data_IF_863681035871
#
_entry.id   IF_863681035871
#
_cell.length_a   1.000
_cell.length_b   1.000
_cell.length_c   1.000
_cell.angle_alpha   90.00
_cell.angle_beta   90.00
_cell.angle_gamma   90.00
#
_symmetry.space_group_name_H-M   'P 1'
#
loop_
_entity.id
_entity.type
_entity.pdbx_description
1 polymer ?
#
# COMPACT_ATOMS: atom_id res chain seq x y z
N UNK A 1 -13.27 31.22 -18.92
CA UNK A 1 -12.59 30.01 -18.53
C UNK A 1 -11.47 30.81 -16.78
N UNK A 2 -11.34 30.96 -16.19
CA UNK A 2 -10.78 31.13 -14.81
C UNK A 2 -9.19 31.16 -15.27
N UNK A 3 -8.55 32.17 -15.33
CA UNK A 3 -6.85 31.94 -15.20
C UNK A 3 -6.25 31.23 -13.95
N UNK A 4 -7.15 31.38 -12.71
CA UNK A 4 -6.74 31.45 -11.93
C UNK A 4 -6.71 30.04 -10.90
N UNK A 5 -7.38 29.16 -11.45
CA UNK A 5 -8.04 28.13 -11.50
C UNK A 5 -6.78 26.91 -11.27
N UNK A 6 -5.89 26.47 -12.13
CA UNK A 6 -4.73 26.15 -11.52
C UNK A 6 -3.63 26.51 -10.92
N UNK A 7 -3.76 27.78 -9.96
CA UNK A 7 -3.05 28.65 -9.05
C UNK A 7 -3.66 27.87 -7.78
N UNK A 8 -5.02 28.32 -7.91
CA UNK A 8 -6.37 27.71 -6.90
C UNK A 8 -5.73 26.09 -6.45
N UNK A 9 -5.99 25.30 -7.28
CA UNK A 9 -5.64 23.85 -6.95
C UNK A 9 -4.15 23.62 -6.92
N UNK A 10 -3.19 24.01 -7.45
CA UNK A 10 -1.55 23.94 -6.65
C UNK A 10 -1.79 24.27 -5.22
N UNK A 11 -2.24 25.47 -5.14
CA UNK A 11 -2.38 25.62 -3.82
C UNK A 11 -3.28 24.74 -2.26
N UNK A 12 -4.40 24.37 -3.09
CA UNK A 12 -4.94 23.61 -2.45
C UNK A 12 -4.39 22.42 -2.00
N UNK A 13 -3.50 21.52 -3.17
CA UNK A 13 -2.72 20.58 -2.83
C UNK A 13 -1.67 20.32 -2.39
N UNK A 14 -0.98 21.13 -2.43
CA UNK A 14 0.08 22.10 -1.56
C UNK A 14 -0.36 22.21 0.22
N UNK A 15 -1.74 22.31 0.58
CA UNK A 15 -2.19 22.47 1.93
C UNK A 15 -2.63 21.24 2.28
N UNK A 16 -3.08 20.39 1.35
CA UNK A 16 -3.49 18.95 2.15
C UNK A 16 -2.12 18.63 2.20
N UNK A 17 -1.11 18.49 1.21
CA UNK A 17 0.30 17.52 1.55
C UNK A 17 0.99 18.15 2.24
N UNK A 18 1.37 19.42 3.28
CA UNK A 18 1.73 20.01 4.36
C UNK A 18 1.24 20.46 5.27
N UNK A 19 0.28 20.18 5.55
CA UNK A 19 -0.47 20.54 6.75
C UNK A 19 -1.92 19.30 6.61
N UNK A 20 -2.91 18.86 6.25
CA UNK A 20 -3.78 17.90 6.47
C UNK A 20 -2.94 16.37 6.51
N UNK A 21 -2.41 15.70 5.08
CA UNK A 21 -1.78 14.37 5.28
C UNK A 21 -1.25 14.08 6.12
N UNK A 22 0.09 15.06 7.23
CA UNK A 22 0.87 15.06 8.23
C UNK A 22 -0.23 14.59 9.66
N UNK A 23 -1.55 14.79 9.45
CA UNK A 23 -2.31 14.60 10.83
C UNK A 23 -3.15 13.35 10.64
N UNK A 24 -3.52 12.54 9.38
CA UNK A 24 -3.72 11.60 9.23
C UNK A 24 -3.18 10.67 10.58
N UNK A 25 -2.51 10.05 10.44
CA UNK A 25 -1.63 9.24 11.31
C UNK A 25 -1.36 10.01 12.61
N UNK A 26 -1.18 9.59 13.76
CA UNK A 26 -0.33 10.55 14.93
C UNK A 26 0.93 9.60 15.14
N UNK A 27 0.75 8.30 14.99
CA UNK A 27 1.36 7.51 15.26
C UNK A 27 1.66 6.32 14.17
N UNK A 28 3.28 6.03 14.29
CA UNK A 28 3.84 4.83 12.83
C UNK A 28 4.51 4.12 13.43
N UNK A 29 4.15 2.48 13.29
CA UNK A 29 5.36 1.94 13.41
C UNK A 29 5.46 0.89 12.32
N UNK A 30 7.07 1.08 11.86
CA UNK A 30 7.46 0.25 10.58
C UNK A 30 7.47 -1.17 10.91
N UNK A 31 6.53 -1.88 10.14
CA UNK A 31 6.54 -3.73 10.11
C UNK A 31 7.67 -4.45 9.64
N UNK A 32 8.38 -5.17 9.77
CA UNK A 32 9.37 -6.23 9.36
C UNK A 32 8.70 -6.69 7.64
N UNK A 33 9.57 -7.06 6.92
CA UNK A 33 9.09 -7.06 5.34
C UNK A 33 9.71 -8.83 5.23
N UNK A 34 8.68 -9.38 4.71
CA UNK A 34 9.80 -10.53 3.95
C UNK A 34 9.24 -10.85 2.47
N UNK A 35 9.76 -11.44 1.59
CA UNK A 35 9.40 -11.39 0.07
C UNK A 35 9.64 -12.18 -0.49
N UNK A 36 9.03 -12.84 -1.61
CA UNK A 36 9.79 -13.81 -2.46
C UNK A 36 8.59 -14.72 -3.34
N UNK A 37 8.96 -15.62 -4.08
CA UNK A 37 8.06 -16.07 -5.01
C UNK A 37 6.77 -17.11 -4.88
N UNK A 38 6.58 -17.00 -3.45
CA UNK A 38 5.49 -17.62 -3.14
C UNK A 38 6.04 -17.55 -1.40
N UNK A 39 4.70 -18.17 -0.89
CA UNK A 39 4.62 -17.67 1.07
C UNK A 39 5.38 -18.66 1.91
N UNK A 40 5.89 -19.67 1.21
CA UNK A 40 6.66 -20.80 1.78
C UNK A 40 8.54 -20.63 1.39
N UNK A 41 8.85 -19.33 -0.01
CA UNK A 41 9.92 -18.84 -0.28
C UNK A 41 10.29 -17.92 0.47
N UNK A 42 9.83 -16.73 1.14
CA UNK A 42 9.77 -15.25 1.91
C UNK A 42 11.18 -15.49 2.57
N UNK A 43 12.26 -14.42 2.02
CA UNK A 43 13.19 -14.01 3.03
C UNK A 43 13.17 -12.84 3.01
N UNK A 44 14.23 -12.23 4.32
CA UNK A 44 13.94 -10.82 4.65
C UNK A 44 14.16 -9.57 3.53
N UNK A 45 13.92 -8.53 3.72
CA UNK A 45 13.18 -7.52 2.30
C UNK A 45 13.12 -6.26 3.11
N UNK A 46 14.04 -5.49 2.29
CA UNK A 46 14.08 -3.86 3.01
C UNK A 46 13.61 -3.01 2.50
N UNK A 47 12.83 -1.89 3.75
CA UNK A 47 11.89 -0.81 3.10
C UNK A 47 12.70 -0.24 1.49
N UNK A 48 11.91 0.40 0.59
CA UNK A 48 12.44 0.83 -0.39
C UNK A 48 13.61 0.82 -1.55
N UNK A 49 13.38 -1.33 -1.28
CA UNK A 49 14.29 -1.82 -2.41
C UNK A 49 13.45 -2.53 -3.51
N UNK A 50 13.68 -2.41 -4.38
CA UNK A 50 13.12 -2.71 -6.23
C UNK A 50 12.30 -4.19 -5.94
N UNK A 51 10.91 -4.44 -6.41
CA UNK A 51 10.67 -5.75 -5.74
C UNK A 51 10.19 -6.20 -7.37
N UNK A 52 10.00 -7.37 -7.63
CA UNK A 52 9.33 -8.37 -8.76
C UNK A 52 9.85 -7.95 -10.45
N UNK A 53 10.08 -9.04 -11.08
CA UNK A 53 10.38 -8.61 -12.45
C UNK A 53 9.26 -8.19 -13.16
N UNK A 54 9.44 -7.48 -14.52
CA UNK A 54 7.43 -6.71 -15.25
C UNK A 54 7.38 -7.66 -15.37
N UNK A 55 5.84 -7.88 -15.12
CA UNK A 55 5.08 -9.32 -14.76
C UNK A 55 4.82 -10.25 -14.29
N UNK A 56 5.64 -10.68 -13.10
CA UNK A 56 5.55 -11.35 -12.02
C UNK A 56 4.85 -11.12 -11.11
N UNK A 57 4.34 -11.81 -10.20
CA UNK A 57 3.75 -11.98 -9.00
C UNK A 57 5.30 -11.95 -7.96
N UNK A 58 4.81 -11.18 -6.93
CA UNK A 58 5.46 -11.40 -5.71
C UNK A 58 5.04 -11.20 -4.34
N UNK A 59 4.93 -12.62 -3.55
CA UNK A 59 4.37 -12.49 -1.93
C UNK A 59 5.37 -11.81 -1.10
N UNK A 60 4.32 -11.05 -0.62
CA UNK A 60 4.92 -10.31 1.03
C UNK A 60 4.46 -10.61 1.98
N UNK A 61 5.18 -10.81 3.05
CA UNK A 61 4.51 -10.58 4.70
C UNK A 61 5.02 -9.95 5.83
N UNK A 62 3.99 -8.96 5.56
CA UNK A 62 4.21 -8.16 7.16
C UNK A 62 3.90 -8.17 8.17
N UNK A 63 5.03 -8.31 9.13
CA UNK A 63 4.93 -8.67 10.43
C UNK A 63 5.52 -7.48 11.75
N UNK A 64 4.38 -7.36 12.48
CA UNK A 64 4.73 -6.41 13.33
C UNK A 64 3.57 -6.42 15.00
N UNK A 65 3.64 -5.57 15.61
CA UNK A 65 2.60 -5.23 16.62
C UNK A 65 1.77 -4.26 16.87
N UNK A 66 0.57 -4.42 17.31
CA UNK A 66 -0.27 -3.43 17.66
C UNK A 66 0.08 -2.85 19.13
N UNK A 67 0.26 -1.81 19.48
CA UNK A 67 0.76 -1.92 20.84
C UNK A 67 -0.62 -1.69 21.63
N UNK A 68 -0.44 -1.59 23.41
CA UNK A 68 -1.79 -1.84 24.02
C UNK A 68 -2.26 -0.60 24.31
N UNK A 69 -1.55 0.60 23.87
CA UNK A 69 -1.82 2.20 24.10
C UNK A 69 -2.53 2.64 22.56
N UNK A 70 -2.43 1.75 21.81
CA UNK A 70 -3.64 1.54 20.49
C UNK A 70 -5.12 1.36 20.54
N UNK A 71 -4.70 0.54 21.77
CA UNK A 71 -6.26 -0.62 21.53
C UNK A 71 -7.57 0.47 21.83
N UNK A 72 -8.78 0.61 21.03
CA UNK A 72 -9.78 1.38 21.13
C UNK A 72 -9.21 2.38 19.89
N UNK A 73 -8.09 2.73 19.41
CA UNK A 73 -8.10 3.96 18.44
C UNK A 73 -8.30 3.05 17.06
N UNK A 74 -8.37 4.10 16.03
CA UNK A 74 -8.48 3.37 14.34
C UNK A 74 -6.78 3.01 14.01
N UNK A 75 -6.22 1.67 13.67
CA UNK A 75 -5.57 1.36 13.23
C UNK A 75 -5.39 1.04 12.11
N UNK A 76 -4.46 1.57 11.07
CA UNK A 76 -3.96 1.18 9.60
C UNK A 76 -2.93 0.78 9.09
N UNK A 77 -2.73 -0.43 8.59
CA UNK A 77 -1.50 -0.59 7.76
C UNK A 77 -1.54 0.04 6.64
N UNK A 78 -0.43 1.04 6.39
CA UNK A 78 -0.24 1.73 5.24
C UNK A 78 0.50 1.12 4.11
N UNK A 79 0.33 0.37 3.33
CA UNK A 79 1.37 -0.25 2.22
C UNK A 79 1.76 0.54 1.00
N UNK A 80 2.38 0.79 0.92
CA UNK A 80 3.16 1.64 -0.86
C UNK A 80 4.47 0.31 -1.17
N UNK A 81 4.12 0.03 -2.71
CA UNK A 81 4.51 -0.82 -3.32
C UNK A 81 5.51 -0.05 -4.05
N UNK A 82 5.23 1.42 -3.95
CA UNK A 82 6.28 2.12 -5.19
C UNK A 82 5.41 2.83 -6.18
N UNK A 83 4.25 3.03 -5.60
CA UNK A 83 2.79 3.90 -6.66
C UNK A 83 3.79 5.07 -6.76
N UNK A 84 3.48 5.36 -8.39
CA UNK A 84 3.14 6.56 -9.28
C UNK A 84 2.34 7.50 -8.49
N UNK A 85 2.54 8.34 -7.87
CA UNK A 85 1.00 9.12 -7.38
C UNK A 85 0.67 9.65 -8.61
N UNK A 86 0.64 10.18 -9.78
CA UNK A 86 0.01 10.36 -10.57
C UNK A 86 -0.96 9.47 -11.57
N UNK A 87 -0.24 8.27 -11.52
CA UNK A 87 -1.21 7.08 -12.40
C UNK A 87 -2.00 6.66 -11.29
N UNK A 88 -3.45 6.40 -11.31
CA UNK A 88 -4.25 5.65 -10.83
C UNK A 88 -4.50 3.84 -11.21
N UNK A 89 -3.62 4.04 -12.28
CA UNK A 89 -3.59 2.79 -12.89
C UNK A 89 -2.30 2.38 -13.87
N UNK A 90 -2.83 0.88 -14.64
CA UNK A 90 -1.52 0.64 -15.11
C UNK A 90 0.18 0.51 -14.73
N UNK A 91 0.33 -0.12 -13.08
CA UNK A 91 1.32 0.24 -11.84
C UNK A 91 1.10 -1.03 -11.43
N UNK A 92 2.02 -1.50 -10.89
CA UNK A 92 1.97 -2.10 -9.70
C UNK A 92 0.78 -2.61 -9.07
N UNK A 93 0.52 -3.47 -8.40
CA UNK A 93 -1.09 -3.88 -7.75
C UNK A 93 -0.97 -5.03 -6.75
N UNK A 94 -1.41 -5.06 -5.25
CA UNK A 94 -1.71 -6.01 -4.91
C UNK A 94 -2.96 -6.20 -4.38
N UNK A 95 -2.98 -7.27 -3.60
CA UNK A 95 -3.86 -8.49 -2.78
C UNK A 95 -4.13 -8.29 -1.18
N UNK A 96 -4.17 -8.10 -0.64
CA UNK A 96 -4.31 -8.73 1.02
C UNK A 96 -5.23 -10.19 0.85
N UNK A 97 -4.59 -11.26 1.26
CA UNK A 97 -5.22 -12.03 2.01
C UNK A 97 -5.24 -12.82 3.11
N UNK A 98 -6.43 -13.30 3.55
CA UNK A 98 -6.44 -13.92 4.38
C UNK A 98 -5.49 -15.24 4.38
N UNK A 99 -4.61 -16.01 5.08
CA UNK A 99 -3.97 -17.29 4.81
C UNK A 99 -4.07 -18.07 6.15
N UNK A 100 -5.13 -19.43 5.27
CA UNK A 100 -5.53 -20.73 6.55
C UNK A 100 -3.75 -21.45 6.73
N UNK A 101 -4.38 -22.41 7.71
CA UNK A 101 -3.76 -23.12 7.92
C UNK A 101 -3.42 -24.32 7.15
N UNK A 102 -4.08 -24.80 6.49
CA UNK A 102 -4.26 -25.45 5.14
C UNK A 102 -3.95 -25.59 4.06
N UNK A 103 -3.43 -24.09 3.92
CA UNK A 103 -2.42 -23.38 2.80
C UNK A 103 -3.29 -22.35 1.84
N UNK A 104 -4.70 -22.40 2.19
CA UNK A 104 -5.40 -21.62 1.18
C UNK A 104 -5.41 -20.31 1.91
N UNK A 105 -6.09 -19.70 0.82
CA UNK A 105 -6.22 -17.82 0.74
C UNK A 105 -7.92 -17.60 0.58
N UNK A 106 -8.00 -16.11 0.96
CA UNK A 106 -9.15 -15.59 0.88
C UNK A 106 -9.46 -14.14 0.49
N UNK A 107 -9.81 -13.81 -0.69
CA UNK A 107 -9.01 -12.02 -0.83
C UNK A 107 -9.53 -11.50 0.60
N UNK A 108 -8.92 -10.52 1.02
CA UNK A 108 -9.26 -9.41 2.00
C UNK A 108 -9.42 -7.82 1.27
N UNK A 109 -8.25 -7.72 0.56
CA UNK A 109 -8.58 -6.06 -0.10
C UNK A 109 -7.59 -5.98 -1.37
N UNK A 110 -7.52 -5.03 -1.83
CA UNK A 110 -6.82 -4.55 -2.96
C UNK A 110 -6.07 -3.43 -2.57
N UNK A 111 -5.03 -3.36 -2.71
CA UNK A 111 -3.76 -2.26 -2.45
C UNK A 111 -3.95 -1.66 -3.82
N UNK A 112 -3.78 -0.59 -3.80
CA UNK A 112 -3.52 0.42 -5.53
C UNK A 112 -2.98 1.96 -5.22
N UNK A 113 -2.90 2.69 -5.71
CA UNK A 113 -2.33 4.05 -5.27
C UNK A 113 -3.41 5.04 -4.68
N UNK A 114 -4.58 4.82 -4.73
CA UNK A 114 -5.70 5.44 -4.24
C UNK A 114 -5.85 4.84 -3.20
N UNK A 115 -5.41 3.46 -2.86
CA UNK A 115 -6.25 2.76 -1.61
C UNK A 115 -5.13 1.78 -1.26
N UNK A 116 -3.91 2.51 -0.12
CA UNK A 116 -2.81 1.98 0.40
C UNK A 116 -3.24 1.48 1.99
N UNK A 117 -4.29 2.00 2.65
CA UNK A 117 -4.57 1.54 3.87
C UNK A 117 -5.71 0.49 3.90
N UNK A 118 -5.06 -0.87 4.80
CA UNK A 118 -6.05 -1.28 5.58
C UNK A 118 -6.26 -1.28 6.93
N UNK A 119 -7.53 -1.57 6.91
CA UNK A 119 -7.61 -0.91 8.26
C UNK A 119 -7.37 -2.52 9.29
N UNK A 120 -6.77 -2.62 10.29
CA UNK A 120 -6.71 -3.43 11.34
C UNK A 120 -7.79 -3.70 12.41
N UNK A 121 -7.54 -4.48 12.95
CA UNK A 121 -8.55 -4.47 14.56
C UNK A 121 -7.71 -3.98 15.55
N UNK A 122 -8.27 -3.11 16.02
CA UNK A 122 -7.00 -2.69 17.37
C UNK A 122 -7.31 -3.42 18.54
N UNK A 123 -6.61 -4.35 18.52
CA UNK A 123 -6.29 -5.38 19.27
C UNK A 123 -4.99 -5.49 19.66
N UNK A 124 -4.40 -5.44 20.91
CA UNK A 124 -2.83 -5.40 21.06
C UNK A 124 -2.68 -6.73 21.15
N UNK A 125 -0.67 -6.93 20.22
CA UNK A 125 -0.27 -7.99 19.93
C UNK A 125 0.19 -8.10 18.46
N UNK A 126 0.35 -9.22 18.48
CA UNK A 126 0.67 -9.59 16.82
C UNK A 126 -0.13 -9.20 15.16
N UNK A 127 0.45 -8.70 14.69
CA UNK A 127 -0.28 -8.24 13.42
C UNK A 127 1.00 -9.13 12.11
N UNK A 128 0.13 -10.01 11.43
CA UNK A 128 0.48 -10.71 10.41
C UNK A 128 -0.09 -10.34 9.46
N UNK A 129 0.15 -9.73 7.88
CA UNK A 129 -0.69 -9.56 6.87
C UNK A 129 0.14 -9.90 5.54
N UNK A 130 -0.72 -10.64 4.53
CA UNK A 130 0.14 -11.29 3.19
C UNK A 130 -0.84 -10.72 1.87
N UNK A 131 0.60 -10.04 1.18
CA UNK A 131 0.25 -9.73 0.04
C UNK A 131 0.46 -10.40 -0.99
N UNK A 132 -0.15 -10.59 -1.90
CA UNK A 132 0.03 -10.97 -3.67
C UNK A 132 -0.02 -9.98 -4.18
N UNK A 133 1.32 -9.42 -4.69
CA UNK A 133 1.70 -8.07 -5.56
C UNK A 133 1.93 -8.51 -7.05
N UNK A 134 1.58 -7.64 -7.89
CA UNK A 134 1.34 -7.69 -9.26
C UNK A 134 2.47 -6.87 -9.63
N UNK A 135 3.69 -7.23 -10.37
CA UNK A 135 4.98 -6.36 -10.46
C UNK A 135 4.29 -5.62 -11.94
N UNK A 136 3.36 -5.29 -12.59
CA UNK A 136 3.17 -4.34 -13.97
C UNK A 136 3.66 -3.44 -13.92
N UNK A 137 4.58 -3.18 -15.37
CA UNK A 137 4.96 -2.35 -15.42
C UNK A 137 4.66 -1.24 -15.89
N UNK A 138 5.11 0.00 -15.49
CA UNK A 138 4.76 1.69 -15.36
C UNK A 138 4.86 1.83 -17.37
N UNK A 139 3.80 1.92 -17.94
CA UNK A 139 3.84 2.60 -19.14
C UNK A 139 3.72 3.89 -19.70
N UNK A 140 5.36 4.16 -19.90
CA UNK A 140 5.58 5.64 -20.54
C UNK A 140 4.29 6.41 -20.90
N UNK A 141 3.79 7.59 -20.98
CA UNK A 141 3.21 8.26 -21.93
C UNK A 141 1.72 7.38 -21.95
N UNK A 142 1.39 7.04 -21.04
CA UNK A 142 0.03 6.45 -20.95
C UNK A 142 -0.86 6.78 -20.64
N UNK A 143 -1.94 7.74 -21.41
CA UNK A 143 -2.88 8.87 -20.56
C UNK A 143 -4.02 8.18 -20.56
N UNK A 144 -4.32 7.95 -19.62
CA UNK A 144 -6.38 7.10 -18.83
C UNK A 144 -7.16 7.77 -19.92
N UNK A 145 -7.04 8.95 -20.84
CA UNK A 145 -8.47 9.40 -21.65
C UNK A 145 -8.21 8.49 -23.15
N UNK A 146 -7.12 7.91 -23.01
CA UNK A 146 -7.48 6.98 -24.64
C UNK A 146 -8.01 6.68 -24.62
N UNK A 147 -8.95 6.00 -23.20
CA UNK A 147 -9.76 4.69 -23.56
C UNK A 147 -11.01 5.46 -22.88
N UNK A 148 -11.87 6.61 -23.67
CA UNK A 148 -13.38 6.62 -23.67
C UNK A 148 -14.12 6.09 -24.59
#
# INVERSE_FOLDING_TARGET
>A
MHADRDLVEKRIQRELWERVLPLVHSDARTLSIEAGPDLDQLEPFAPRTKWGTPWATTWFRFTGEIPPDWVGRQVEAVIDLGFHPDAAGFQCEGLLVDVRDDGSFSPLQGIHPRRTNYTLDAVAGPVVLHLEAASNPTFPGYQPSQFG
#
